data_IF_363298488221
#
_entry.id   IF_363298488221
#
_cell.length_a   1.000
_cell.length_b   1.000
_cell.length_c   1.000
_cell.angle_alpha   90.00
_cell.angle_beta   90.00
_cell.angle_gamma   90.00
#
_symmetry.space_group_name_H-M   'P 1'
#
loop_
_entity.id
_entity.type
_entity.pdbx_description
1 polymer ?
#
# COMPACT_ATOMS: atom_id res chain seq x y z
N UNK A 1 -15.59 -21.07 -8.29
CA UNK A 1 -14.62 -20.08 -7.88
C UNK A 1 -15.13 -18.78 -7.55
N UNK A 2 -14.91 -17.95 -6.22
CA UNK A 2 -15.38 -16.84 -6.25
C UNK A 2 -15.02 -15.55 -6.95
N UNK A 3 -15.64 -14.73 -7.53
CA UNK A 3 -15.28 -13.71 -8.16
C UNK A 3 -13.91 -12.73 -7.64
N UNK A 4 -13.04 -12.72 -8.21
CA UNK A 4 -12.32 -11.26 -7.45
C UNK A 4 -12.76 -10.08 -7.22
N UNK A 5 -13.04 -9.49 -6.12
CA UNK A 5 -13.18 -8.33 -5.86
C UNK A 5 -12.56 -7.05 -6.26
N UNK A 6 -12.79 -6.04 -7.27
CA UNK A 6 -12.25 -5.00 -7.84
C UNK A 6 -12.55 -3.93 -6.86
N UNK A 7 -11.00 -3.29 -5.91
CA UNK A 7 -10.82 -2.14 -5.00
C UNK A 7 -10.43 -1.33 -5.84
N UNK A 8 -11.20 -0.15 -5.33
CA UNK A 8 -11.06 1.03 -6.03
C UNK A 8 -9.88 1.48 -6.00
N UNK A 9 -8.83 1.20 -4.76
CA UNK A 9 -8.05 1.80 -4.64
C UNK A 9 -6.70 1.18 -5.41
N UNK A 10 -6.58 -0.43 -6.28
CA UNK A 10 -6.34 -0.75 -6.73
C UNK A 10 -6.19 0.12 -8.20
N UNK A 11 -7.02 0.84 -8.65
CA UNK A 11 -7.16 1.43 -9.77
C UNK A 11 -5.82 2.04 -10.03
N UNK A 12 -4.83 2.23 -9.26
CA UNK A 12 -3.48 3.47 -9.14
C UNK A 12 -2.84 1.74 -9.81
N UNK A 13 -2.75 0.75 -9.93
CA UNK A 13 -1.50 0.30 -10.25
C UNK A 13 -2.23 -1.09 -11.56
N UNK A 14 -3.31 -1.20 -11.44
CA UNK A 14 -4.24 -1.78 -12.52
C UNK A 14 -5.45 -1.51 -13.15
N UNK A 15 -5.19 -0.13 -13.69
CA UNK A 15 -6.53 0.45 -14.69
C UNK A 15 -6.24 0.15 -15.80
N UNK A 16 -7.20 -0.22 -16.65
CA UNK A 16 -6.90 -0.52 -18.07
C UNK A 16 -6.98 0.21 -18.89
N UNK A 17 -7.63 2.08 -18.48
CA UNK A 17 -7.95 2.44 -19.46
C UNK A 17 -6.72 3.49 -19.44
N UNK A 18 -5.97 3.74 -18.09
CA UNK A 18 -4.76 4.41 -17.75
C UNK A 18 -3.92 3.67 -17.45
N UNK A 19 -3.39 2.99 -18.49
CA UNK A 19 -2.19 1.98 -18.93
C UNK A 19 -0.95 2.31 -18.29
N UNK A 20 -0.80 3.48 -18.91
CA UNK A 20 0.43 4.60 -18.88
C UNK A 20 0.80 4.77 -17.66
N UNK A 21 -0.34 5.88 -17.04
CA UNK A 21 -0.05 6.37 -15.64
C UNK A 21 -0.27 4.97 -14.69
N UNK A 22 -0.68 4.18 -14.49
CA UNK A 22 -0.53 2.71 -14.08
C UNK A 22 0.84 1.86 -13.91
N UNK A 23 1.51 2.07 -15.11
CA UNK A 23 2.69 1.59 -15.61
C UNK A 23 4.12 2.78 -14.64
N UNK A 24 3.86 3.68 -14.76
CA UNK A 24 4.83 5.02 -14.09
C UNK A 24 4.35 4.66 -12.47
N UNK A 25 2.73 4.38 -12.00
CA UNK A 25 2.54 4.19 -10.61
C UNK A 25 3.77 2.77 -10.03
N UNK A 26 3.99 1.50 -10.80
CA UNK A 26 3.94 0.56 -10.25
C UNK A 26 5.85 0.66 -10.47
N UNK A 27 6.03 1.69 -11.18
CA UNK A 27 7.84 1.76 -11.26
C UNK A 27 8.31 2.74 -10.21
N UNK A 28 7.27 3.34 -9.59
CA UNK A 28 7.67 4.12 -8.27
C UNK A 28 7.57 3.82 -7.43
N UNK A 29 6.99 2.79 -7.38
CA UNK A 29 6.20 1.44 -5.62
C UNK A 29 7.70 0.71 -6.03
N UNK A 30 8.22 0.33 -7.37
CA UNK A 30 9.33 -0.68 -7.25
C UNK A 30 10.52 0.09 -6.97
N UNK A 31 10.96 1.30 -7.30
CA UNK A 31 11.87 1.79 -7.31
C UNK A 31 11.95 1.81 -5.57
N UNK A 32 10.54 2.07 -4.22
CA UNK A 32 10.85 1.85 -2.86
C UNK A 32 10.62 0.43 -2.34
N UNK A 33 10.91 -0.59 -2.74
CA UNK A 33 11.20 -1.26 -2.60
C UNK A 33 10.30 -2.83 -3.10
N UNK A 34 9.07 -1.88 -3.52
CA UNK A 34 8.19 -2.46 -3.21
C UNK A 34 7.82 -4.05 -4.29
N UNK A 35 8.15 -5.32 -4.32
CA UNK A 35 7.44 -6.31 -5.34
C UNK A 35 6.23 -6.46 -6.10
N UNK A 36 6.50 -6.92 -7.44
CA UNK A 36 5.24 -6.87 -8.19
C UNK A 36 3.90 -7.66 -7.97
N UNK A 37 4.02 -8.49 -7.02
CA UNK A 37 3.08 -9.52 -6.43
C UNK A 37 2.01 -8.55 -5.82
N UNK A 38 2.30 -7.59 -5.05
CA UNK A 38 1.74 -6.34 -4.13
C UNK A 38 0.76 -5.77 -5.38
N UNK A 39 0.80 -6.19 -6.86
CA UNK A 39 -0.02 -5.06 -7.46
C UNK A 39 -1.10 -6.02 -7.96
N UNK A 40 -1.74 -6.90 -7.62
CA UNK A 40 -2.62 -7.78 -7.58
C UNK A 40 -3.61 -7.50 -7.61
N UNK A 41 -3.90 -6.28 -7.25
CA UNK A 41 -5.87 -5.95 -7.26
C UNK A 41 -5.88 -6.03 -5.93
N UNK A 42 -4.97 -6.20 -4.77
CA UNK A 42 -5.58 -6.18 -3.81
C UNK A 42 -5.50 -4.65 -3.34
N UNK A 43 -6.74 -4.61 -1.98
CA UNK A 43 -6.53 -3.20 -1.88
C UNK A 43 -5.44 -2.61 -0.83
N UNK A 44 -5.66 -1.46 -1.15
CA UNK A 44 -4.49 -0.37 -0.90
C UNK A 44 -5.31 0.14 0.43
N UNK A 45 -3.86 0.09 1.77
CA UNK A 45 -4.49 0.36 2.52
C UNK A 45 -3.61 1.60 3.35
N UNK A 46 -3.82 2.93 3.01
CA UNK A 46 -3.33 4.04 3.69
C UNK A 46 -3.31 4.02 5.38
N UNK A 47 -2.07 4.59 5.45
CA UNK A 47 -1.68 4.45 6.97
C UNK A 47 -1.16 6.06 7.35
N UNK A 48 -2.52 6.73 7.78
CA UNK A 48 -1.81 7.97 8.09
C UNK A 48 -0.62 8.25 9.26
N UNK A 49 0.30 8.78 9.24
CA UNK A 49 1.16 8.57 10.76
C UNK A 49 1.76 9.45 10.56
N UNK A 50 1.83 10.21 11.93
CA UNK A 50 2.04 11.38 12.61
C UNK A 50 3.30 11.26 13.05
N UNK A 51 4.31 10.30 12.97
CA UNK A 51 5.71 10.13 13.54
C UNK A 51 6.40 11.59 13.15
N UNK A 52 7.17 12.22 14.14
CA UNK A 52 7.96 13.46 14.22
C UNK A 52 9.47 13.24 14.60
N UNK A 53 10.57 13.66 15.20
CA UNK A 53 11.31 13.77 15.86
C UNK A 53 11.19 15.21 17.00
N UNK A 54 10.28 16.01 16.40
CA UNK A 54 9.84 17.04 17.12
C UNK A 54 8.52 16.94 18.49
N UNK A 55 8.48 15.60 18.06
CA UNK A 55 7.25 15.54 19.17
C UNK A 55 7.40 14.35 19.29
N UNK A 56 8.38 13.96 20.83
CA UNK A 56 8.52 12.81 21.43
C UNK A 56 7.36 11.55 21.77
N UNK A 57 5.88 12.72 21.88
CA UNK A 57 5.31 11.24 22.43
C UNK A 57 4.86 10.77 21.39
N UNK A 58 5.10 10.87 19.60
CA UNK A 58 5.19 9.82 18.81
C UNK A 58 6.29 9.30 18.31
N UNK A 59 7.13 9.49 19.15
CA UNK A 59 8.17 8.48 18.88
C UNK A 59 8.51 7.32 18.45
N UNK A 60 7.39 6.61 19.10
CA UNK A 60 7.36 5.06 18.51
C UNK A 60 6.39 4.76 17.60
N UNK A 61 5.61 5.66 16.86
CA UNK A 61 4.64 5.90 15.99
C UNK A 61 4.80 5.05 14.82
N UNK A 62 6.42 4.89 14.35
CA UNK A 62 7.18 4.29 13.34
C UNK A 62 7.09 2.41 13.68
N UNK A 63 7.07 2.02 14.84
CA UNK A 63 7.03 0.81 15.55
C UNK A 63 5.74 0.34 15.23
N UNK A 64 4.82 1.36 15.45
CA UNK A 64 3.28 0.61 15.70
C UNK A 64 2.76 0.64 14.04
N UNK A 65 3.59 1.69 13.14
CA UNK A 65 3.35 1.60 11.83
C UNK A 65 3.73 0.18 11.53
N UNK A 66 4.66 -0.33 11.33
CA UNK A 66 4.98 -1.58 10.78
C UNK A 66 4.40 -3.02 11.83
N UNK A 67 3.77 -2.52 12.92
CA UNK A 67 2.92 -3.92 13.36
C UNK A 67 1.65 -3.81 12.58
N UNK A 68 1.08 -2.49 12.36
CA UNK A 68 -0.41 -2.30 11.68
C UNK A 68 0.45 -3.18 10.03
N UNK A 69 1.14 -2.74 9.49
CA UNK A 69 1.81 -2.96 8.23
C UNK A 69 1.43 -4.94 7.93
N UNK A 70 1.82 -5.22 9.10
CA UNK A 70 2.15 -6.85 9.17
C UNK A 70 0.39 -7.45 9.47
N UNK A 71 -0.60 -6.45 10.13
CA UNK A 71 -2.13 -7.43 10.03
C UNK A 71 -2.86 -6.87 8.50
N UNK A 72 -2.45 -5.92 7.91
CA UNK A 72 -2.51 -5.55 6.68
C UNK A 72 -2.52 -6.48 5.91
N UNK A 73 -0.83 -7.28 5.81
CA UNK A 73 -0.76 -7.83 4.75
C UNK A 73 -1.45 -9.32 5.29
N UNK A 74 -1.67 -9.38 6.40
CA UNK A 74 -2.07 -10.78 6.92
C UNK A 74 -3.45 -10.99 6.49
N UNK A 75 -4.26 -9.81 6.10
CA UNK A 75 -5.69 -10.02 5.95
C UNK A 75 -5.84 -9.59 4.52
N UNK A 76 -4.93 -9.85 3.67
CA UNK A 76 -4.74 -9.55 2.30
C UNK A 76 -4.28 -7.99 1.79
N UNK A 77 -4.10 -7.26 2.52
CA UNK A 77 -4.17 -5.68 1.88
C UNK A 77 -2.66 -5.34 1.59
N UNK A 78 -2.60 -3.97 1.06
CA UNK A 78 -1.29 -3.55 0.61
C UNK A 78 -1.10 -1.97 1.72
N UNK A 79 -0.43 -2.21 2.44
CA UNK A 79 -0.10 -1.05 3.32
C UNK A 79 0.74 -0.20 3.25
N UNK A 80 0.58 1.05 2.99
CA UNK A 80 1.52 2.21 2.45
C UNK A 80 1.10 3.38 3.44
#
# INVERSE_FOLDING_TARGET
MAEKKKYRSSAWYNSKSHRRDTFIHRGWMRNQGHPNHLFDGRPVIGICNTWSELTPCNGHFREIAESVKKGVYEAGGFPL
#
